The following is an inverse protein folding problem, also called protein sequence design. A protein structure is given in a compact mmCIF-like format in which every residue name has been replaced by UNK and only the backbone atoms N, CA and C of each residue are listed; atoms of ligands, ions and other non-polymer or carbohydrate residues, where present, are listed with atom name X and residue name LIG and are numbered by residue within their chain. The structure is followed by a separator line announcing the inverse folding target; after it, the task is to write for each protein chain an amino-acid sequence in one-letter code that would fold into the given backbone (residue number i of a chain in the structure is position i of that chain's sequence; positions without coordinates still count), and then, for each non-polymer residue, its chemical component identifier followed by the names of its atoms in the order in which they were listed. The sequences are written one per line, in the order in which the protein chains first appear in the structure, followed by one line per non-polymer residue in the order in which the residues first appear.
data_IF_982077188227
#
_entry.id   IF_982077188227
#
_cell.length_a   1.000
_cell.length_b   1.000
_cell.length_c   1.000
_cell.angle_alpha   90.00
_cell.angle_beta   90.00
_cell.angle_gamma   90.00
#
_symmetry.space_group_name_H-M   'P 1'
#
loop_
_entity.id
_entity.type
_entity.pdbx_description
1 polymer ?
#
# COMPACT_ATOMS: atom_id res chain seq x y z
N UNK A 1 -8.07 13.96 14.93
CA UNK A 1 -7.22 13.76 13.33
C UNK A 1 -6.78 12.08 13.11
N UNK A 2 -7.17 11.34 13.66
CA UNK A 2 -6.27 9.89 13.64
C UNK A 2 -6.52 9.46 12.03
N UNK A 3 -5.24 8.78 11.78
CA UNK A 3 -4.81 7.84 10.54
C UNK A 3 -4.90 6.63 11.06
N UNK A 4 -5.22 5.13 10.23
CA UNK A 4 -4.44 4.17 10.16
C UNK A 4 -3.69 3.87 9.52
N UNK A 5 -2.39 3.28 9.48
CA UNK A 5 -1.15 3.17 8.71
C UNK A 5 -1.17 1.79 8.29
N UNK A 6 -1.64 1.15 7.38
CA UNK A 6 -1.71 -0.02 7.47
C UNK A 6 -0.40 -0.65 6.74
N UNK A 7 -0.08 -2.12 6.53
CA UNK A 7 1.22 -2.91 6.41
C UNK A 7 0.83 -3.67 5.50
N UNK A 8 1.76 -4.49 5.33
CA UNK A 8 1.76 -5.71 4.62
C UNK A 8 1.81 -6.89 5.82
N UNK A 9 2.36 -6.75 7.29
CA UNK A 9 1.68 -7.46 7.96
C UNK A 9 -0.05 -7.80 8.48
N UNK A 10 -0.22 -7.11 7.71
CA UNK A 10 -2.00 -7.45 7.44
C UNK A 10 -2.62 -8.45 6.77
N UNK A 11 -1.55 -9.02 5.41
CA UNK A 11 -2.18 -9.84 4.87
C UNK A 11 -1.43 -11.30 5.51
N UNK A 12 0.14 -10.81 5.92
CA UNK A 12 1.15 -11.94 6.05
C UNK A 12 0.47 -12.73 7.52
N UNK A 13 -0.65 -11.84 8.59
CA UNK A 13 -1.02 -12.60 9.77
C UNK A 13 -2.58 -13.18 8.81
N UNK A 14 -2.83 -13.14 7.40
CA UNK A 14 -4.22 -13.73 7.90
C UNK A 14 -5.59 -13.06 7.74
N UNK A 15 -4.96 -11.97 8.50
CA UNK A 15 -6.21 -10.97 8.88
C UNK A 15 -6.44 -9.93 8.49
N UNK A 16 -7.27 -9.87 7.22
CA UNK A 16 -7.48 -9.26 6.33
C UNK A 16 -8.90 -8.59 6.30
N UNK A 17 -10.02 -9.55 6.54
CA UNK A 17 -11.36 -9.44 6.86
C UNK A 17 -11.46 -8.76 7.81
N UNK A 18 -10.72 -8.91 9.25
CA UNK A 18 -10.71 -8.22 10.79
C UNK A 18 -10.39 -6.74 10.47
N UNK A 19 -9.22 -6.79 9.41
CA UNK A 19 -8.76 -5.39 9.36
C UNK A 19 -9.40 -4.69 8.56
N UNK A 20 -10.67 -4.55 7.44
CA UNK A 20 -11.73 -4.35 7.31
C UNK A 20 -12.89 -3.93 8.02
N UNK A 21 -13.57 -4.86 8.55
CA UNK A 21 -14.18 -4.77 10.06
C UNK A 21 -13.28 -4.07 10.95
N UNK A 22 -12.39 -3.61 11.39
CA UNK A 22 -12.17 -2.32 12.31
C UNK A 22 -12.08 -1.11 11.67
N UNK A 23 -11.49 -1.19 9.99
CA UNK A 23 -11.58 0.21 9.67
C UNK A 23 -13.29 0.59 9.56
N UNK A 24 -14.18 -0.30 9.31
CA UNK A 24 -15.35 0.14 9.19
C UNK A 24 -15.76 0.55 10.55
N UNK A 25 -15.32 0.07 11.36
CA UNK A 25 -15.93 0.09 13.16
C UNK A 25 -15.27 1.58 13.28
N UNK A 26 -13.74 1.95 13.34
CA UNK A 26 -13.40 2.95 13.42
C UNK A 26 -13.88 4.13 12.62
N UNK A 27 -13.86 4.05 11.47
CA UNK A 27 -14.77 4.98 10.44
C UNK A 27 -13.36 6.11 10.50
N UNK A 28 -12.11 5.92 10.29
CA UNK A 28 -11.39 7.27 10.18
C UNK A 28 -10.40 7.01 8.84
N UNK A 29 -9.68 7.78 8.55
CA UNK A 29 -8.65 8.04 7.32
C UNK A 29 -7.73 6.33 7.38
N UNK A 30 -7.22 5.72 6.18
CA UNK A 30 -6.61 4.86 6.21
C UNK A 30 -5.75 5.14 4.46
N UNK A 31 -4.51 4.76 5.16
CA UNK A 31 -3.15 5.28 4.23
C UNK A 31 -2.70 3.66 4.46
N UNK A 32 -2.12 3.76 2.73
CA UNK A 32 -1.33 1.90 2.84
C UNK A 32 0.16 2.42 2.29
N UNK A 33 1.27 1.61 3.08
CA UNK A 33 2.37 1.73 3.31
C UNK A 33 2.50 0.47 1.47
N UNK A 34 4.06 0.87 1.19
CA UNK A 34 4.77 -0.52 0.54
C UNK A 34 4.53 -2.16 0.77
N UNK A 35 4.22 -2.63 -0.94
CA UNK A 35 3.72 -4.26 -0.31
C UNK A 35 2.39 -3.97 0.40
N UNK A 36 1.37 -3.29 0.70
CA UNK A 36 0.42 -2.80 1.56
C UNK A 36 -0.58 -2.22 0.59
N UNK A 37 -0.27 -2.26 -0.63
CA UNK A 37 -0.86 -1.48 -1.93
C UNK A 37 -2.65 -1.84 -1.88
N UNK A 38 -3.05 -3.39 -1.85
CA UNK A 38 -4.40 -4.28 -1.70
C UNK A 38 -5.13 -4.33 -0.84
N UNK A 39 -4.50 -3.57 0.37
CA UNK A 39 -5.31 -4.27 1.94
C UNK A 39 -6.25 -3.28 1.67
N UNK A 40 -6.55 -2.09 1.43
CA UNK A 40 -7.92 -1.53 0.94
C UNK A 40 -7.53 -0.75 -0.50
N UNK A 41 -8.79 -0.64 -1.15
CA UNK A 41 -9.18 -0.48 -2.49
C UNK A 41 -9.13 1.16 -2.98
N UNK A 42 -9.19 1.86 -3.67
CA UNK A 42 -9.05 2.89 -4.01
C UNK A 42 -10.29 3.62 -3.76
N UNK A 43 -11.32 2.74 -4.24
CA UNK A 43 -12.48 3.61 -3.80
C UNK A 43 -13.41 3.28 -2.56
N UNK A 44 -12.45 2.52 -1.41
CA UNK A 44 -12.92 2.59 -0.54
C UNK A 44 -13.51 4.07 0.36
N UNK A 45 -14.47 4.13 1.11
CA UNK A 45 -14.57 5.71 1.64
C UNK A 45 -13.89 6.06 2.47
N UNK A 46 -12.75 5.35 2.67
CA UNK A 46 -11.76 5.92 3.97
C UNK A 46 -10.40 5.52 4.03
N UNK A 47 -10.13 5.08 2.17
CA UNK A 47 -9.07 5.63 1.72
C UNK A 47 -8.53 6.80 1.77
N UNK A 48 -7.34 6.87 1.52
CA UNK A 48 -7.22 8.69 1.76
C UNK A 48 -5.69 8.86 0.62
N UNK A 49 -5.13 7.29 0.61
CA UNK A 49 -3.47 7.67 -0.11
C UNK A 49 -2.64 6.78 0.02
N UNK A 50 -1.14 6.79 -0.46
CA UNK A 50 -0.10 6.16 -0.52
C UNK A 50 1.16 6.76 0.19
N UNK A 51 1.15 6.96 1.46
CA UNK A 51 2.51 8.19 2.12
C UNK A 51 3.72 7.42 1.54
N UNK A 52 4.75 8.11 1.39
CA UNK A 52 6.32 7.66 1.79
C UNK A 52 6.75 8.45 0.59
N UNK A 53 8.01 8.48 0.19
CA UNK A 53 9.47 9.08 -0.36
C UNK A 53 8.69 9.27 -1.87
N UNK A 54 8.24 8.28 -2.36
CA UNK A 54 7.75 8.29 -3.72
C UNK A 54 6.49 7.84 -3.85
N UNK A 55 5.86 8.48 -2.70
CA UNK A 55 4.19 8.34 -2.22
C UNK A 55 3.08 9.41 -2.70
N UNK A 56 2.38 8.98 -2.69
CA UNK A 56 1.20 10.61 -3.42
C UNK A 56 1.48 11.43 -2.16
N UNK A 57 0.81 12.42 -2.80
CA UNK A 57 0.68 13.54 -1.82
C UNK A 57 -0.45 14.10 -0.74
N UNK A 58 -1.56 13.11 -0.76
CA UNK A 58 -2.80 13.18 -0.70
C UNK A 58 -2.51 12.07 0.52
N UNK A 59 -1.81 11.27 0.43
CA UNK A 59 -1.38 10.38 1.74
C UNK A 59 0.00 10.79 3.05
N UNK A 60 0.63 11.50 2.04
CA UNK A 60 1.56 12.28 3.17
C UNK A 60 1.12 13.87 3.44
N UNK A 61 0.38 14.07 2.93
CA UNK A 61 -0.54 15.23 3.98
C UNK A 61 -1.58 14.15 4.73
N UNK A 62 -2.04 13.24 4.82
CA UNK A 62 -2.99 12.77 5.71
C UNK A 62 -1.91 12.47 7.22
N UNK A 63 -0.75 11.71 7.12
CA UNK A 63 0.11 11.32 7.24
C UNK A 63 1.21 12.43 8.70
N UNK A 64 1.58 13.10 7.98
CA UNK A 64 2.07 14.53 8.61
C UNK A 64 0.99 15.79 9.21
N UNK A 65 0.00 15.40 9.09
CA UNK A 65 -0.79 16.04 9.64
C UNK A 65 -1.90 15.30 10.62
N UNK A 66 -1.49 14.02 11.25
CA UNK A 66 -1.83 13.41 11.94
C UNK A 66 -1.99 14.29 13.47
N UNK A 67 -3.07 13.69 14.17
CA UNK A 67 -2.69 13.55 15.44
C UNK A 67 -2.29 12.62 16.66
N UNK A 68 -2.71 11.24 15.66
CA UNK A 68 -2.95 10.08 16.11
C UNK A 68 -2.57 8.83 14.62
N UNK A 69 -1.53 8.27 14.88
CA UNK A 69 -1.04 7.26 13.74
C UNK A 69 -1.37 5.84 14.63
N UNK A 70 -2.51 4.48 14.07
CA UNK A 70 -2.53 3.54 14.25
C UNK A 70 -1.95 2.67 13.45
N UNK A 71 -0.41 2.23 13.61
CA UNK A 71 0.67 1.97 12.67
C UNK A 71 0.26 0.15 12.95
N UNK A 72 -0.25 -0.52 11.71
CA UNK A 72 -0.65 -1.68 11.82
C UNK A 72 0.58 -2.64 11.08
N UNK A 73 1.05 -3.59 11.19
CA UNK A 73 2.04 -4.01 10.73
C UNK A 73 2.79 -4.05 9.16
N UNK A 74 3.55 -2.69 9.92
CA UNK A 74 4.30 -1.60 8.97
C UNK A 74 5.27 -1.71 9.36
N UNK A 75 6.58 -1.77 8.98
CA UNK A 75 7.59 -1.76 8.91
C UNK A 75 8.13 0.04 9.45
N UNK A 76 7.38 0.44 8.76
CA UNK A 76 8.19 2.11 8.20
C UNK A 76 9.61 2.13 7.68
N UNK A 77 9.69 1.67 6.84
CA UNK A 77 11.19 1.71 6.18
C UNK A 77 11.20 2.82 5.68
N UNK A 78 12.46 3.17 5.35
CA UNK A 78 12.97 4.72 4.77
C UNK A 78 11.91 4.93 3.76
N UNK A 79 11.85 4.28 2.53
CA UNK A 79 10.64 4.54 1.94
C UNK A 79 9.48 5.16 2.07
N UNK A 80 8.73 4.71 3.20
CA UNK A 80 7.79 5.34 3.72
C UNK A 80 8.14 6.41 4.59
N UNK A 81 8.83 6.60 5.58
CA UNK A 81 9.29 7.66 6.35
C UNK A 81 10.52 8.56 5.89
N UNK A 82 11.26 8.55 4.52
CA UNK A 82 12.49 9.16 4.22
C UNK A 82 13.76 9.31 4.73
N UNK A 83 14.69 9.81 4.77
CA UNK A 83 15.93 9.85 5.44
C UNK A 83 15.67 10.96 6.41
N UNK A 84 14.84 11.83 6.67
CA UNK A 84 14.64 12.70 7.89
C UNK A 84 13.54 12.34 8.39
N UNK A 85 13.56 10.90 9.30
CA UNK A 85 12.64 9.97 9.80
C UNK A 85 12.35 11.29 11.28
N UNK A 86 13.26 12.10 11.52
CA UNK A 86 12.94 12.63 12.61
C UNK A 86 11.53 13.85 12.16
N UNK A 87 11.46 14.23 11.15
CA UNK A 87 10.26 15.24 10.30
C UNK A 87 9.04 14.03 10.33
N UNK A 88 8.95 12.84 10.26
CA UNK A 88 7.79 12.11 10.36
C UNK A 88 6.98 12.07 11.65
N UNK A 89 5.67 12.68 10.76
CA UNK A 89 4.54 12.60 11.42
C UNK A 89 4.46 13.02 13.17
N UNK A 90 5.21 14.09 13.14
CA UNK A 90 5.89 14.98 14.33
C UNK A 90 4.78 14.94 15.06
N UNK A 91 3.77 15.46 15.04
CA UNK A 91 2.54 16.20 16.21
C UNK A 91 1.43 14.48 16.56
N UNK A 92 2.19 13.48 15.49
CA UNK A 92 1.25 12.16 15.91
C UNK A 92 1.65 11.18 16.79
N UNK A 93 0.89 11.25 18.06
CA UNK A 93 0.76 10.08 18.85
C UNK A 93 0.99 8.70 18.01
N UNK A 94 1.99 7.96 18.06
CA UNK A 94 2.14 6.90 17.62
C UNK A 94 1.91 5.33 18.41
N UNK A 95 0.73 4.72 18.11
CA UNK A 95 0.09 3.15 18.43
C UNK A 95 0.97 2.67 17.19
N UNK A 96 2.15 1.76 17.95
CA UNK A 96 2.39 0.69 16.94
C UNK A 96 2.80 -0.50 17.52
N UNK A 97 1.73 -1.43 16.30
CA UNK A 97 1.16 -2.55 16.41
C UNK A 97 2.37 -3.59 15.59
N UNK A 98 3.32 -4.68 15.95
CA UNK A 98 4.23 -5.42 14.67
C UNK A 98 4.43 -6.57 15.92
N UNK A 99 4.28 -7.42 15.20
CA UNK A 99 4.58 -8.89 15.58
C UNK A 99 6.64 -8.89 16.11
N UNK A 100 7.39 -8.10 15.33
CA UNK A 100 8.72 -8.00 15.34
C UNK A 100 9.30 -6.84 16.83
N UNK A 101 9.53 -7.52 17.74
CA UNK A 101 9.76 -6.04 18.59
C UNK A 101 11.04 -5.63 18.39
N UNK A 102 11.55 -6.13 17.72
CA UNK A 102 13.23 -5.23 17.09
C UNK A 102 12.53 -4.16 16.06
N UNK A 103 11.87 -4.02 15.29
CA UNK A 103 11.39 -3.09 14.61
C UNK A 103 10.79 -2.36 15.27
N UNK A 104 10.32 -2.26 16.78
CA UNK A 104 9.33 -0.96 17.49
C UNK A 104 10.57 -0.72 18.32
N UNK A 105 11.88 -1.11 18.28
CA UNK A 105 12.82 -0.46 18.89
C UNK A 105 13.92 0.08 18.22
N UNK A 106 13.64 -0.25 16.36
CA UNK A 106 14.93 0.58 15.78
C UNK A 106 15.18 2.16 16.01
N UNK A 107 16.21 2.37 15.76
CA UNK A 107 16.54 3.87 16.66
C UNK A 107 16.04 4.85 15.04
N UNK A 108 15.15 4.33 14.45
CA UNK A 108 14.45 5.85 13.40
C UNK A 108 13.76 6.57 14.17
N UNK A 109 11.98 6.02 13.50
CA UNK A 109 10.43 6.89 13.95
C UNK A 109 10.51 5.64 15.28
N UNK A 110 9.90 6.15 16.53
CA UNK A 110 9.85 5.51 17.81
C UNK A 110 8.28 5.48 18.18
N UNK A 111 7.71 4.78 18.28
CA UNK A 111 6.43 4.41 19.00
C UNK A 111 6.42 5.16 20.08
N UNK A 112 4.89 5.85 20.65
CA UNK A 112 4.91 6.53 21.71
C UNK A 112 3.92 5.46 22.55
N UNK A 113 3.68 4.42 22.06
CA UNK A 113 2.45 3.08 22.25
C UNK A 113 3.49 1.96 21.70
N UNK A 114 4.05 0.68 21.73
CA UNK A 114 4.62 -0.28 21.33
C UNK A 114 3.85 -1.80 21.82
N UNK A 115 3.12 -1.78 20.78
CA UNK A 115 2.43 -3.33 20.71
C UNK A 115 3.08 -4.38 20.47
N UNK A 116 3.28 -5.36 20.97
CA UNK A 116 4.23 -6.63 20.35
C UNK A 116 2.99 -7.54 20.04
N UNK A 117 2.12 -7.75 18.75
CA UNK A 117 1.55 -8.68 18.85
C UNK A 117 0.89 -8.84 17.52
N UNK A 118 0.53 -10.32 16.85
CA UNK A 118 0.13 -10.79 15.78
C UNK A 118 -1.14 -10.40 15.38
N UNK A 119 -1.40 -9.36 14.03
CA UNK A 119 -2.69 -8.91 14.04
C UNK A 119 -3.55 -9.70 13.94
N UNK A 120 -3.63 -11.18 13.52
CA UNK A 120 -4.53 -12.11 13.46
C UNK A 120 -5.13 -11.91 15.45
N UNK A 121 -4.04 -12.13 16.34
CA UNK A 121 -5.08 -11.90 18.02
C UNK A 121 -4.91 -10.41 17.71
N UNK A 122 -4.47 -9.13 17.88
CA UNK A 122 -4.78 -7.98 18.11
C UNK A 122 -6.17 -7.58 16.96
N UNK A 123 -6.60 -7.63 16.13
CA UNK A 123 -7.36 -7.48 15.40
C UNK A 123 -9.31 -7.61 15.70
N UNK A 124 -9.29 -8.42 16.20
CA UNK A 124 -10.50 -9.57 16.97
C UNK A 124 -10.85 -8.70 18.32
N UNK A 125 -9.49 -8.46 18.93
CA UNK A 125 -9.69 -8.38 20.37
C UNK A 125 -9.68 -6.83 20.03
N UNK A 126 -9.51 -6.31 19.19
CA UNK A 126 -10.22 -4.44 18.79
C UNK A 126 -11.06 -4.20 18.44
N UNK A 127 -11.83 -5.38 17.60
CA UNK A 127 -13.02 -5.40 17.30
C UNK A 127 -14.09 -5.69 18.48
N UNK A 128 -13.76 -6.23 19.76
CA UNK A 128 -14.31 -6.61 20.77
C UNK A 128 -14.41 -5.09 21.69
N UNK A 129 -13.74 -4.54 21.51
CA UNK A 129 -13.34 -3.15 22.30
C UNK A 129 -14.61 -1.93 22.08
N UNK A 130 -15.14 -1.61 23.30
CA UNK A 130 -16.32 -0.69 22.78
C UNK A 130 -15.89 0.95 22.45
N UNK A 131 -16.35 1.25 21.16
CA UNK A 131 -15.97 2.37 20.48
C UNK A 131 -16.88 3.41 20.57
N UNK A 132 -16.61 4.72 21.05
CA UNK A 132 -17.84 5.76 20.92
C UNK A 132 -17.69 6.27 18.97
N UNK A 133 -18.40 5.83 18.33
CA UNK A 133 -18.15 6.45 17.16
C UNK A 133 -17.97 8.25 17.12
N UNK A 134 -16.88 8.64 16.70
CA UNK A 134 -16.30 10.09 16.24
C UNK A 134 -17.33 10.98 15.79
N UNK A 135 -17.64 11.85 16.70
CA UNK A 135 -18.99 12.55 16.12
C UNK A 135 -17.83 13.52 14.57
N UNK A 136 -18.66 14.69 14.30
CA UNK A 136 -18.68 15.31 13.56
C UNK A 136 -16.81 16.18 12.73
N UNK A 137 -16.19 16.16 14.30
CA UNK A 137 -14.41 16.31 13.72
C UNK A 137 -13.82 15.39 13.20
N UNK A 138 -14.01 13.95 13.29
CA UNK A 138 -13.34 13.23 12.70
C UNK A 138 -13.84 13.23 10.82
N UNK A 139 -15.45 13.05 11.03
CA UNK A 139 -16.12 13.43 9.44
C UNK A 139 -15.06 14.60 9.25
N UNK A 140 -15.13 15.88 9.41
CA UNK A 140 -14.13 16.80 8.92
C UNK A 140 -13.23 16.41 8.41
N UNK A 141 -12.31 15.87 9.50
CA UNK A 141 -10.98 15.40 9.01
C UNK A 141 -10.96 14.28 8.22
N UNK A 142 -11.90 13.23 7.82
CA UNK A 142 -12.15 12.49 6.79
C UNK A 142 -12.42 13.18 5.20
N UNK A 143 -12.94 14.20 5.75
CA UNK A 143 -13.99 14.94 4.07
C UNK A 143 -12.30 15.51 3.86
N UNK A 144 -11.53 16.06 4.86
CA UNK A 144 -10.00 16.77 4.36
C UNK A 144 -9.43 16.38 3.79
N UNK A 145 -9.36 14.75 4.15
CA UNK A 145 -7.91 13.94 3.83
C UNK A 145 -8.78 13.24 2.22
N UNK A 146 -9.62 13.57 1.97
CA UNK A 146 -10.41 12.98 0.99
C UNK A 146 -10.25 14.55 -0.58
N UNK A 147 -11.00 15.33 0.22
CA UNK A 147 -10.54 16.88 -0.52
C UNK A 147 -8.51 17.08 -1.15
N UNK A 148 -7.94 16.54 -0.41
CA UNK A 148 -6.86 16.70 -0.60
C UNK A 148 -6.61 15.29 -1.65
N UNK A 149 -6.80 14.15 -1.35
CA UNK A 149 -7.18 12.83 -2.85
C UNK A 149 -7.85 13.44 -3.94
N UNK A 150 -8.50 14.57 -4.10
CA UNK A 150 -8.98 14.78 -5.18
C UNK A 150 -8.09 16.08 -5.89
N UNK A 151 -7.62 16.70 -4.88
CA UNK A 151 -7.06 17.96 -5.46
C UNK A 151 -5.46 18.02 -6.30
N UNK A 152 -5.03 16.94 -5.63
CA UNK A 152 -3.72 16.03 -5.57
C UNK A 152 -3.83 15.40 -6.83
N UNK A 153 -3.95 14.85 -8.12
CA UNK A 153 -4.26 13.58 -8.49
C UNK A 153 -2.97 13.29 -8.69
N UNK A 154 -2.60 11.88 -8.95
CA UNK A 154 -1.57 11.52 -9.16
C UNK A 154 -1.20 11.51 -10.77
N UNK A 155 -1.78 11.03 -11.73
CA UNK A 155 -2.02 11.41 -13.19
C UNK A 155 -2.56 12.95 -13.41
N UNK A 156 -1.68 13.58 -14.10
CA UNK A 156 -1.87 14.92 -14.43
C UNK A 156 -2.57 15.18 -15.98
N UNK A 157 -3.94 15.73 -16.41
CA UNK A 157 -4.34 16.08 -17.68
C UNK A 157 -3.40 16.30 -18.39
N UNK A 158 -2.42 16.56 -18.26
CA UNK A 158 -1.23 17.50 -18.91
C UNK A 158 -0.53 16.27 -19.60
N UNK A 159 -0.68 15.11 -19.09
CA UNK A 159 0.75 13.65 -18.95
C UNK A 159 -0.23 13.32 -20.50
N UNK A 160 -1.22 13.76 -20.51
CA UNK A 160 -2.21 12.87 -21.73
C UNK A 160 -1.85 13.60 -22.93
N UNK A 161 -1.01 14.71 -22.84
CA UNK A 161 -0.91 15.45 -24.19
C UNK A 161 0.37 15.25 -24.54
N UNK A 162 1.05 14.36 -23.96
CA UNK A 162 2.59 13.99 -24.15
C UNK A 162 2.14 12.88 -26.39
N UNK A 163 3.19 13.13 -26.29
CA UNK A 163 3.71 12.80 -28.45
C UNK A 163 3.90 11.03 -27.89
N UNK A 164 4.61 11.18 -26.44
CA UNK A 164 5.17 9.53 -25.94
C UNK A 164 4.13 9.33 -25.18
N UNK A 165 3.83 7.80 -25.07
CA UNK A 165 3.44 7.03 -23.86
C UNK A 165 3.57 7.22 -22.36
N UNK A 166 3.27 8.23 -21.07
CA UNK A 166 3.73 8.66 -20.38
C UNK A 166 3.36 7.16 -19.18
N UNK A 167 4.17 6.74 -18.58
CA UNK A 167 3.83 5.52 -17.75
C UNK A 167 2.87 5.98 -16.54
N UNK A 168 2.66 6.76 -16.16
CA UNK A 168 1.22 6.95 -15.26
C UNK A 168 0.10 7.03 -15.92
N UNK A 169 0.03 7.78 -17.50
CA UNK A 169 -1.45 7.51 -18.02
C UNK A 169 -1.45 5.80 -18.63
N UNK A 170 -0.63 4.79 -18.92
CA UNK A 170 -0.57 3.87 -19.15
C UNK A 170 -0.75 2.94 -17.63
N UNK A 171 -0.03 3.03 -16.70
CA UNK A 171 -0.30 2.36 -15.48
C UNK A 171 -1.80 2.95 -15.26
N UNK A 172 -2.68 4.24 -15.08
CA UNK A 172 -4.19 4.69 -14.79
C UNK A 172 -4.68 3.84 -16.02
N UNK A 173 -4.54 4.25 -17.29
CA UNK A 173 -5.31 3.09 -18.18
C UNK A 173 -5.44 1.74 -18.01
N UNK A 174 -4.40 1.08 -17.66
CA UNK A 174 -4.07 -0.64 -17.15
C UNK A 174 -5.23 -0.79 -16.27
N UNK A 175 -5.02 -0.29 -15.19
CA UNK A 175 -5.69 -0.24 -14.15
C UNK A 175 -7.47 -0.28 -14.23
N UNK A 176 -7.65 0.59 -14.94
CA UNK A 176 -8.58 1.22 -15.18
C UNK A 176 -10.00 -0.14 -16.37
N UNK A 177 -8.71 -0.79 -16.88
CA UNK A 177 -9.36 -1.99 -17.75
C UNK A 177 -9.22 -3.58 -16.91
N UNK A 178 -8.55 -3.66 -15.73
CA UNK A 178 -8.15 -4.55 -15.40
C UNK A 178 -9.66 -5.08 -14.26
N UNK A 179 -9.97 -6.08 -14.45
CA UNK A 179 -11.29 -6.59 -13.73
C UNK A 179 -10.94 -7.28 -12.24
N UNK A 180 -12.07 -7.83 -11.88
CA UNK A 180 -12.12 -7.91 -10.51
C UNK A 180 -10.84 -9.20 -10.22
N UNK A 181 -10.36 -9.28 -8.82
CA UNK A 181 -9.64 -10.17 -9.05
C UNK A 181 -8.10 -10.77 -9.72
N UNK A 182 -8.24 -9.51 -10.46
CA UNK A 182 -7.01 -9.40 -11.47
C UNK A 182 -5.27 -9.50 -10.26
N UNK A 183 -4.17 -10.51 -10.83
CA UNK A 183 -3.26 -9.77 -10.11
C UNK A 183 -1.99 -9.53 -11.33
N UNK A 184 -1.43 -8.59 -10.59
CA UNK A 184 -0.37 -7.56 -11.55
C UNK A 184 0.95 -8.17 -10.58
N UNK A 185 2.09 -8.20 -11.07
CA UNK A 185 3.77 -8.12 -10.27
C UNK A 185 4.31 -7.23 -11.23
N UNK A 186 4.76 -6.27 -10.66
CA UNK A 186 5.99 -5.48 -10.62
C UNK A 186 7.30 -5.46 -10.02
N UNK A 187 8.18 -5.14 -10.63
CA UNK A 187 9.42 -5.83 -9.90
C UNK A 187 10.29 -4.43 -9.24
N UNK A 188 10.74 -3.86 -9.92
CA UNK A 188 11.26 -2.29 -9.63
C UNK A 188 11.36 -1.38 -10.35
N UNK A 189 12.04 -0.32 -10.68
CA UNK A 189 12.11 0.91 -11.43
C UNK A 189 10.69 1.54 -11.53
N UNK A 190 10.58 2.17 -12.54
CA UNK A 190 9.72 2.58 -13.11
C UNK A 190 7.55 1.71 -13.28
N UNK A 191 8.11 0.60 -13.19
CA UNK A 191 6.91 -0.36 -12.99
C UNK A 191 6.56 -0.28 -11.82
N UNK A 192 7.60 -0.74 -10.68
CA UNK A 192 7.39 -0.69 -9.28
C UNK A 192 6.80 0.76 -8.80
N UNK A 193 7.55 1.94 -9.26
CA UNK A 193 7.58 3.52 -8.53
C UNK A 193 6.21 3.94 -9.09
N UNK A 194 5.83 3.68 -10.47
CA UNK A 194 4.18 4.28 -10.96
C UNK A 194 3.31 3.63 -11.03
N UNK A 195 3.90 2.23 -10.93
CA UNK A 195 2.26 1.41 -10.06
C UNK A 195 2.02 1.66 -8.69
N UNK A 196 3.23 1.61 -7.61
CA UNK A 196 2.69 2.62 -5.90
C UNK A 196 1.83 3.68 -6.05
N UNK A 197 2.46 4.68 -7.12
CA UNK A 197 1.98 5.65 -6.92
C UNK A 197 0.39 6.11 -7.92
N UNK A 198 0.16 5.55 -8.97
CA UNK A 198 -0.87 5.55 -10.04
C UNK A 198 -1.97 4.43 -10.46
N UNK A 199 -1.55 3.06 -10.21
CA UNK A 199 -2.24 2.00 -9.58
C UNK A 199 -4.02 2.31 -8.98
N UNK A 200 -4.81 2.44 -9.69
CA UNK A 200 -6.55 2.39 -9.08
C UNK A 200 -7.02 1.07 -8.74
N UNK A 201 -6.16 0.50 -7.44
CA UNK A 201 -6.75 -0.70 -7.39
C UNK A 201 -8.32 -1.12 -6.81
N UNK A 202 -8.98 -2.13 -7.68
CA UNK A 202 -10.55 -2.25 -7.18
C UNK A 202 -10.80 -3.76 -6.12
N UNK A 203 -11.94 -3.66 -5.60
CA UNK A 203 -11.67 -4.88 -4.50
C UNK A 203 -11.58 -6.11 -5.43
N UNK A 204 -10.82 -6.71 -4.60
CA UNK A 204 -9.60 -8.21 -4.93
C UNK A 204 -8.75 -8.13 -5.85
N UNK A 205 -8.67 -6.80 -6.72
CA UNK A 205 -7.14 -6.97 -7.45
C UNK A 205 -6.16 -6.77 -6.41
N UNK A 206 -4.81 -7.43 -6.81
CA UNK A 206 -3.88 -7.91 -5.84
C UNK A 206 -2.54 -7.24 -6.98
N UNK A 207 -1.66 -6.35 -5.97
CA UNK A 207 -0.13 -5.64 -6.50
C UNK A 207 0.67 -6.08 -5.74
N UNK A 208 1.46 -6.51 -6.24
CA UNK A 208 2.73 -7.47 -5.86
C UNK A 208 3.93 -6.79 -6.15
N UNK A 209 4.98 -6.25 -5.25
CA UNK A 209 6.04 -5.12 -5.86
C UNK A 209 7.23 -5.76 -5.21
N UNK A 210 8.46 -5.47 -5.41
CA UNK A 210 9.87 -5.71 -5.10
C UNK A 210 10.21 -4.40 -4.93
N UNK A 211 9.36 -3.50 -3.46
CA UNK A 211 9.90 -2.55 -3.75
C UNK A 211 11.42 -2.04 -2.31
N UNK A 212 11.21 -3.20 -1.78
CA UNK A 212 12.21 -3.56 -0.37
C UNK A 212 13.53 -3.35 -0.80
N UNK A 213 13.78 -4.91 -1.63
CA UNK A 213 15.19 -5.24 -2.27
C UNK A 213 15.51 -4.46 -3.99
N UNK A 214 14.44 -4.21 -4.10
CA UNK A 214 14.43 -3.48 -5.72
C UNK A 214 14.92 -4.31 -7.19
N UNK A 215 15.02 -5.65 -6.13
CA UNK A 215 16.25 -6.64 -7.76
C UNK A 215 16.04 -6.66 -8.67
N UNK A 216 16.65 -6.53 -9.57
CA UNK A 216 16.13 -6.95 -11.06
C UNK A 216 15.73 -7.93 -11.60
N UNK A 217 14.93 -8.66 -12.46
CA UNK A 217 15.28 -9.95 -12.69
C UNK A 217 13.51 -10.97 -11.48
N UNK A 218 13.40 -10.03 -10.89
CA UNK A 218 12.44 -10.24 -9.65
C UNK A 218 10.69 -10.91 -10.61
N UNK A 219 10.66 -9.93 -11.81
CA UNK A 219 8.68 -9.79 -11.95
C UNK A 219 8.45 -11.27 -12.82
N UNK A 220 9.33 -11.85 -13.61
CA UNK A 220 9.08 -12.69 -14.39
C UNK A 220 8.93 -14.44 -13.49
N UNK A 221 10.05 -14.53 -12.64
CA UNK A 221 9.66 -15.82 -11.84
C UNK A 221 8.43 -15.41 -10.93
N UNK A 222 8.62 -14.44 -9.78
CA UNK A 222 7.18 -13.86 -9.17
C UNK A 222 5.80 -14.08 -9.89
N UNK A 223 5.68 -13.71 -11.01
CA UNK A 223 4.43 -13.89 -12.10
C UNK A 223 3.85 -14.82 -12.09
N UNK A 224 5.28 -15.75 -12.66
CA UNK A 224 5.02 -17.72 -12.79
C UNK A 224 5.12 -17.92 -11.15
N UNK A 225 5.25 -17.80 -10.31
CA UNK A 225 4.29 -18.45 -9.18
C UNK A 225 3.75 -17.89 -8.63
N UNK A 226 2.72 -16.28 -8.88
CA UNK A 226 1.98 -15.91 -8.79
C UNK A 226 0.46 -16.52 -9.12
N UNK A 227 0.92 -16.91 -10.55
CA UNK A 227 -0.13 -17.93 -11.82
C UNK A 227 0.12 -19.39 -11.43
N UNK A 228 0.75 -19.86 -10.73
CA UNK A 228 0.65 -21.39 -9.47
C UNK A 228 0.24 -21.01 -8.58
N UNK A 229 0.47 -20.13 -8.05
CA UNK A 229 -0.57 -19.98 -6.42
C UNK A 229 -2.16 -19.73 -6.55
N UNK A 230 -2.42 -18.55 -8.02
CA UNK A 230 -3.89 -18.84 -8.23
C UNK A 230 -4.22 -19.61 -8.95
N UNK A 231 -3.95 -20.51 -9.17
CA UNK A 231 -4.51 -22.01 -10.24
C UNK A 231 -4.33 -21.86 -11.26
N UNK A 232 -3.23 -21.51 -11.79
CA UNK A 232 -3.15 -21.01 -13.33
C UNK A 232 -3.97 -19.54 -13.61
N UNK A 233 -4.04 -18.95 -12.93
CA UNK A 233 -4.89 -17.59 -12.93
C UNK A 233 -4.12 -16.68 -13.65
N UNK A 234 -4.80 -15.85 -14.93
CA UNK A 234 -4.18 -14.86 -15.00
C UNK A 234 -3.14 -14.17 -14.06
N UNK A 235 -1.77 -13.68 -14.74
CA UNK A 235 -1.20 -12.67 -13.68
C UNK A 235 -0.36 -11.56 -15.01
N UNK A 236 -0.86 -10.59 -14.80
CA UNK A 236 0.03 -9.35 -15.65
C UNK A 236 1.24 -8.76 -15.07
N UNK A 237 2.58 -8.84 -15.80
CA UNK A 237 3.64 -8.99 -15.25
C UNK A 237 4.45 -7.25 -16.03
N UNK A 238 4.51 -6.58 -14.97
CA UNK A 238 5.52 -4.98 -15.26
C UNK A 238 6.41 -5.71 -15.29
N UNK A 239 7.32 -5.48 -16.60
CA UNK A 239 9.52 -5.62 -16.01
C UNK A 239 9.11 -4.62 -16.80
N UNK A 240 10.31 -3.98 -16.61
CA UNK A 240 11.38 -3.46 -17.43
C UNK A 240 12.21 -4.42 -17.91
N UNK A 241 12.46 -3.27 -19.15
CA UNK A 241 13.56 -3.99 -20.14
C UNK A 241 14.75 -4.70 -19.75
N UNK A 242 15.93 -4.13 -19.03
CA UNK A 242 17.07 -5.00 -18.14
C UNK A 242 16.31 -5.85 -16.93
N UNK A 243 15.03 -5.73 -16.70
CA UNK A 243 14.62 -6.48 -15.88
C UNK A 243 14.44 -8.08 -15.98
N UNK A 244 14.01 -8.28 -17.42
CA UNK A 244 13.46 -8.87 -17.52
C UNK A 244 14.38 -10.06 -18.33
N UNK A 245 15.43 -9.51 -19.12
CA UNK A 245 16.52 -9.51 -19.82
C UNK A 245 17.50 -10.86 -18.14
N UNK A 246 17.23 -10.64 -17.21
CA UNK A 246 18.31 -10.84 -16.15
C UNK A 246 17.39 -12.62 -15.98
N UNK A 247 16.06 -12.97 -16.28
CA UNK A 247 15.63 -14.22 -16.16
C UNK A 247 14.75 -14.39 -17.39
N UNK A 248 15.26 -13.72 -18.38
CA UNK A 248 14.36 -14.62 -19.88
C UNK A 248 14.54 -15.48 -20.03
N UNK A 249 15.13 -16.91 -19.44
CA UNK A 249 14.89 -18.42 -19.77
C UNK A 249 13.35 -18.56 -18.94
N UNK A 250 12.96 -17.96 -18.01
CA UNK A 250 12.12 -18.06 -17.25
C UNK A 250 10.53 -18.47 -18.44
N UNK A 251 10.82 -18.06 -19.57
CA UNK A 251 9.52 -17.52 -20.93
C UNK A 251 9.46 -19.23 -21.07
N UNK A 252 10.64 -19.67 -21.29
CA UNK A 252 10.88 -21.02 -22.09
C UNK A 252 9.85 -22.09 -20.56
N UNK A 253 9.91 -21.86 -19.25
CA UNK A 253 9.59 -22.43 -17.84
C UNK A 253 7.95 -22.10 -18.07
N UNK A 254 7.02 -20.88 -18.58
CA UNK A 254 5.71 -20.34 -18.61
C UNK A 254 5.58 -21.43 -20.27
N UNK A 255 6.20 -21.72 -20.89
CA UNK A 255 5.91 -22.18 -22.34
C UNK A 255 5.62 -23.66 -21.90
N UNK A 256 6.67 -24.04 -21.15
CA UNK A 256 6.23 -25.79 -21.01
C UNK A 256 5.59 -26.04 -19.80
N UNK A 257 4.84 -25.14 -19.31
CA UNK A 257 4.21 -25.33 -18.16
C UNK A 257 2.30 -24.81 -18.45
N UNK A 258 2.51 -24.25 -19.27
CA UNK A 258 1.04 -23.48 -19.87
C UNK A 258 0.57 -22.74 -19.08
#
# INVERSE_FOLDING_TARGET
RPVIYAGGGIRLSGALDEFIKVVEKLGIPVVTGWNAHDVIWNTHKLYVGRPGTVGNRSGNFAVQNADLLLILGNRLNIRQVGYNWKSFAQKAYKIWVDIDPTELKKPTVQPNMSVIADLAIFLPILLKVPFVKSGEKHQRWLAWCKNRLERYPVVLPEYWLSEKINPYCFIESLFNKLKKDEVVVAANGTACVVGFQAAHLKFGQRLWTNSGCASMGYDLPAAIGASIASNKGSVICLAGDGSIMMNLQELATIAHHG
#
